data_IF_785795425019
#
_entry.id   IF_785795425019
#
_cell.length_a   1.000
_cell.length_b   1.000
_cell.length_c   1.000
_cell.angle_alpha   90.00
_cell.angle_beta   90.00
_cell.angle_gamma   90.00
#
_symmetry.space_group_name_H-M   'P 1'
#
loop_
_entity.id
_entity.type
_entity.pdbx_description
1 polymer ?
#
# COMPACT_ATOMS: atom_id res chain seq x y z
N UNK A 1 -6.68 8.26 9.80
CA UNK A 1 -6.64 6.84 9.45
C UNK A 1 -5.37 6.65 10.06
N UNK A 2 -4.88 5.17 10.20
CA UNK A 2 -4.15 4.31 10.68
C UNK A 2 -4.18 3.18 9.90
N UNK A 3 -2.56 2.58 9.13
CA UNK A 3 -2.56 1.54 8.85
C UNK A 3 -1.33 0.85 9.50
N UNK A 4 -1.45 -0.19 9.97
CA UNK A 4 -0.60 -1.26 10.56
C UNK A 4 0.08 -2.70 9.72
N UNK A 5 0.89 -2.78 9.29
CA UNK A 5 1.37 -4.08 8.39
C UNK A 5 2.00 -4.76 9.34
N UNK A 6 1.96 -6.31 9.56
CA UNK A 6 2.77 -7.31 10.09
C UNK A 6 3.27 -8.47 9.76
N UNK A 7 3.67 -8.99 10.37
CA UNK A 7 4.14 -10.81 10.08
C UNK A 7 3.01 -11.63 9.62
N UNK A 8 2.15 -11.37 10.08
CA UNK A 8 0.51 -12.29 9.68
C UNK A 8 0.15 -11.83 8.57
N UNK A 9 0.22 -11.45 7.25
CA UNK A 9 0.31 -10.54 5.69
C UNK A 9 -0.85 -10.05 5.66
N UNK A 10 -1.13 -9.52 6.84
CA UNK A 10 -2.45 -8.91 7.23
C UNK A 10 -1.97 -7.05 7.38
N UNK A 11 -2.90 -6.40 6.84
CA UNK A 11 -2.84 -4.88 7.40
C UNK A 11 -3.90 -4.31 8.19
N UNK A 12 -3.90 -3.59 9.15
CA UNK A 12 -4.84 -3.96 9.87
C UNK A 12 -5.28 -2.21 9.30
N UNK A 13 -6.70 -1.79 9.46
CA UNK A 13 -7.05 -0.12 9.17
C UNK A 13 -7.98 0.24 10.71
N UNK A 14 -7.29 1.35 10.99
CA UNK A 14 -7.99 1.47 12.10
C UNK A 14 -8.09 3.52 12.49
N UNK A 15 -9.44 3.75 12.25
CA UNK A 15 -9.93 4.75 12.23
C UNK A 15 -9.43 6.15 14.19
N UNK A 16 -8.95 6.99 13.53
CA UNK A 16 -8.32 7.71 14.83
C UNK A 16 -9.25 8.88 15.30
N UNK A 17 -9.42 8.83 16.39
CA UNK A 17 -9.90 10.18 16.37
C UNK A 17 -9.50 11.12 16.46
N UNK A 18 -10.21 12.30 16.93
CA UNK A 18 -10.02 13.73 16.72
C UNK A 18 -9.35 14.33 17.65
N UNK A 19 -9.00 13.54 19.09
CA UNK A 19 -8.27 13.75 20.13
C UNK A 19 -7.07 12.86 20.24
N UNK A 20 -6.67 12.30 19.09
CA UNK A 20 -5.71 11.07 18.64
C UNK A 20 -5.41 10.35 19.72
N UNK A 21 -6.33 9.76 20.79
CA UNK A 21 -6.66 8.78 22.10
C UNK A 21 -7.32 7.64 21.87
N UNK A 22 -7.93 7.53 20.62
CA UNK A 22 -9.00 6.59 20.70
C UNK A 22 -8.37 5.95 19.30
N UNK A 23 -8.53 4.71 19.59
CA UNK A 23 -8.45 3.84 17.86
C UNK A 23 -9.70 3.04 17.91
N UNK A 24 -10.52 2.91 16.98
CA UNK A 24 -11.48 2.16 16.15
C UNK A 24 -11.14 1.26 15.00
N UNK A 25 -11.10 -0.51 15.22
CA UNK A 25 -10.88 -0.97 14.09
C UNK A 25 -11.96 -0.83 13.24
N UNK A 26 -11.41 -0.69 11.67
CA UNK A 26 -12.41 -0.55 10.54
C UNK A 26 -12.57 -1.90 10.01
N UNK A 27 -10.96 -2.59 10.28
CA UNK A 27 -11.19 -4.14 9.31
C UNK A 27 -10.13 -4.55 9.18
N UNK A 28 -9.37 -5.35 8.43
CA UNK A 28 -8.43 -5.98 7.82
C UNK A 28 -8.69 -6.30 6.51
N UNK A 29 -7.28 -5.89 5.56
CA UNK A 29 -7.03 -6.35 4.38
C UNK A 29 -6.07 -7.37 4.39
N UNK A 30 -6.61 -8.42 4.10
CA UNK A 30 -5.80 -9.79 3.87
C UNK A 30 -5.88 -10.30 2.36
N UNK A 31 -4.80 -10.88 1.55
CA UNK A 31 -4.45 -10.68 0.42
C UNK A 31 -2.89 -11.21 -0.15
N UNK A 32 -1.16 -10.56 1.11
CA UNK A 32 -0.46 -11.27 0.72
C UNK A 32 -0.18 -12.25 0.89
N UNK A 33 0.95 -12.70 0.21
CA UNK A 33 1.22 -14.47 0.35
C UNK A 33 2.60 -14.32 1.50
N UNK A 34 2.84 -12.98 1.95
CA UNK A 34 4.35 -13.04 2.92
C UNK A 34 4.11 -11.53 3.67
N UNK A 35 5.34 -11.39 4.67
CA UNK A 35 4.97 -10.29 5.49
C UNK A 35 5.18 -8.85 4.58
N UNK A 36 4.00 -8.24 5.41
CA UNK A 36 3.84 -6.67 5.16
C UNK A 36 4.93 -5.85 5.30
N UNK A 37 6.11 -5.43 4.23
CA UNK A 37 7.43 -4.94 4.64
C UNK A 37 7.08 -3.52 4.97
N UNK A 38 6.41 -3.09 3.96
CA UNK A 38 6.10 -1.37 3.58
C UNK A 38 4.32 -0.79 3.77
N UNK A 39 4.62 0.13 3.86
CA UNK A 39 3.01 0.57 3.55
C UNK A 39 3.25 2.03 2.92
N UNK A 40 2.37 2.82 2.08
CA UNK A 40 1.91 3.79 1.74
C UNK A 40 0.58 3.98 1.27
N UNK A 41 0.10 5.49 1.52
CA UNK A 41 -1.49 5.89 1.65
C UNK A 41 -0.73 7.19 0.05
N UNK A 42 -1.94 6.88 -0.85
CA UNK A 42 -2.27 7.91 -1.15
C UNK A 42 -2.33 9.03 -0.71
N UNK A 43 -1.86 10.55 -1.47
CA UNK A 43 -2.00 12.25 -0.84
C UNK A 43 -3.50 12.11 -0.84
N UNK A 44 -4.05 11.44 -1.38
CA UNK A 44 -5.49 11.59 -1.12
C UNK A 44 -6.51 10.94 -0.38
N UNK A 45 -5.45 9.98 0.48
CA UNK A 45 -5.99 8.89 1.38
C UNK A 45 -7.17 8.22 0.97
N UNK A 46 -7.39 7.64 -0.40
CA UNK A 46 -8.49 7.05 -1.00
C UNK A 46 -7.67 5.59 -1.48
N UNK A 47 -6.06 5.26 -1.58
CA UNK A 47 -5.66 4.05 -1.68
C UNK A 47 -4.52 3.77 -0.75
N UNK A 48 -4.38 2.47 -0.37
CA UNK A 48 -3.32 2.72 0.14
C UNK A 48 -2.85 1.38 -0.71
N UNK A 49 -1.04 1.19 -0.60
CA UNK A 49 -0.39 0.64 -1.22
C UNK A 49 0.76 -0.15 -0.41
N UNK A 50 0.71 -1.26 -0.28
CA UNK A 50 1.68 -2.02 0.03
C UNK A 50 2.53 -3.01 0.03
N UNK A 51 3.92 -3.40 0.36
CA UNK A 51 4.71 -4.28 -0.22
C UNK A 51 5.15 -5.18 0.54
N UNK A 52 5.23 -6.83 0.10
CA UNK A 52 5.61 -7.68 0.97
C UNK A 52 7.23 -8.27 0.62
N UNK A 53 7.25 -9.29 1.15
CA UNK A 53 8.68 -10.24 1.47
C UNK A 53 8.54 -11.06 0.59
N UNK A 54 8.02 -11.43 -0.02
CA UNK A 54 7.65 -12.08 -1.61
C UNK A 54 7.52 -11.04 -3.07
N UNK A 55 8.01 -9.93 -2.63
CA UNK A 55 7.78 -8.75 -3.61
C UNK A 55 6.76 -8.25 -4.36
N UNK A 56 5.43 -8.98 -3.71
CA UNK A 56 3.83 -8.19 -4.15
C UNK A 56 3.43 -7.22 -3.91
N UNK A 57 3.11 -6.48 -4.98
CA UNK A 57 2.34 -5.23 -4.64
C UNK A 57 0.68 -5.38 -4.54
N UNK A 58 0.78 -4.66 -3.69
CA UNK A 58 -1.16 -5.00 -3.81
C UNK A 58 -1.37 -3.72 -3.24
N UNK A 59 -2.75 -3.03 -3.79
CA UNK A 59 -3.36 -1.73 -3.27
C UNK A 59 -4.68 -2.15 -2.75
N UNK A 60 -5.50 -1.26 -2.09
CA UNK A 60 -6.43 -1.23 -0.95
C UNK A 60 -7.53 -0.44 -0.73
N UNK A 61 -8.53 -0.27 -0.99
CA UNK A 61 -9.52 0.40 -0.16
C UNK A 61 -9.77 0.45 1.27
N UNK A 62 -9.02 1.43 1.77
CA UNK A 62 -8.84 1.22 3.35
C UNK A 62 -10.03 1.33 4.08
N UNK A 63 -11.26 2.22 3.75
CA UNK A 63 -12.79 2.04 4.13
C UNK A 63 -13.33 0.52 4.18
N UNK A 64 -13.11 0.13 2.91
CA UNK A 64 -13.91 -1.38 3.15
C UNK A 64 -12.53 -2.24 3.17
N UNK A 65 -11.62 -2.30 3.34
CA UNK A 65 -10.31 -3.62 3.22
C UNK A 65 -10.64 -4.10 1.78
N UNK A 66 -11.34 -3.75 0.69
CA UNK A 66 -11.31 -4.27 -0.65
C UNK A 66 -9.82 -4.37 -1.20
N UNK A 67 -9.41 -5.38 -1.91
CA UNK A 67 -8.29 -4.86 -3.01
C UNK A 67 -8.82 -4.60 -4.26
N UNK A 68 -8.47 -3.54 -4.21
CA UNK A 68 -7.86 -2.90 -5.62
C UNK A 68 -7.05 -3.39 -6.89
N UNK A 69 -7.81 -4.10 -7.75
CA UNK A 69 -6.76 -4.79 -9.04
C UNK A 69 -6.68 -4.42 -9.83
N UNK A 70 -7.18 -2.91 -10.52
CA UNK A 70 -7.39 -1.83 -11.89
C UNK A 70 -6.23 -0.93 -11.45
N UNK A 71 -4.91 -1.52 -12.08
CA UNK A 71 -4.06 -0.49 -12.47
C UNK A 71 -4.37 0.97 -13.13
N UNK A 72 -4.86 1.05 -13.60
CA UNK A 72 -4.79 2.63 -14.31
C UNK A 72 -5.62 3.63 -13.13
N UNK A 73 -6.66 2.85 -11.63
CA UNK A 73 -6.62 3.66 -10.58
C UNK A 73 -5.57 3.86 -9.97
N UNK A 74 -4.49 3.12 -10.04
CA UNK A 74 -3.10 3.49 -9.48
C UNK A 74 -2.15 4.25 -9.52
N UNK A 75 -2.00 3.93 -11.68
CA UNK A 75 -0.52 4.37 -11.97
C UNK A 75 -0.63 5.92 -12.09
N UNK A 76 -1.33 6.86 -12.18
CA UNK A 76 -1.10 8.14 -12.25
C UNK A 76 -1.15 8.90 -10.36
N UNK A 77 -1.55 8.33 -9.51
CA UNK A 77 -1.47 8.70 -8.48
C UNK A 77 -0.47 9.23 -7.58
N UNK A 78 -0.24 10.17 -7.12
CA UNK A 78 0.65 10.70 -6.07
C UNK A 78 0.71 10.06 -4.91
N UNK A 79 1.89 9.33 -3.95
CA UNK A 79 1.92 9.03 -2.77
C UNK A 79 2.44 10.00 -1.82
N UNK A 80 1.60 10.16 -0.54
CA UNK A 80 2.26 10.62 0.24
C UNK A 80 4.06 10.50 1.15
N UNK A 81 4.56 9.49 0.78
CA UNK A 81 5.61 9.32 1.36
C UNK A 81 6.74 8.83 0.08
N UNK A 82 6.09 8.14 -0.86
CA UNK A 82 6.83 6.95 -1.53
C UNK A 82 7.99 6.51 -1.09
N UNK A 83 7.31 5.89 0.69
CA UNK A 83 8.58 4.81 1.44
C UNK A 83 8.16 3.53 0.33
N UNK A 84 7.70 3.25 -0.27
CA UNK A 84 7.45 1.93 -0.98
C UNK A 84 8.19 1.47 -1.70
N UNK A 85 9.77 0.96 -2.02
CA UNK A 85 10.63 0.62 -2.56
C UNK A 85 10.11 -0.28 -3.81
N UNK A 86 9.18 -0.94 -3.73
CA UNK A 86 8.04 -0.68 -5.19
C UNK A 86 7.18 -0.48 -5.20
N UNK A 87 6.88 0.33 -6.51
CA UNK A 87 5.90 1.18 -6.64
C UNK A 87 6.22 1.30 -8.77
N UNK A 88 5.00 1.22 -9.13
CA UNK A 88 4.86 1.70 -10.64
C UNK A 88 6.30 2.32 -11.36
N UNK A 89 6.30 3.58 -10.85
CA UNK A 89 7.91 4.49 -10.75
C UNK A 89 8.66 3.71 -10.45
N UNK A 90 9.21 2.93 -9.29
CA UNK A 90 10.25 2.71 -9.57
C UNK A 90 10.90 1.55 -10.21
N UNK A 91 9.46 1.05 -10.55
CA UNK A 91 9.70 -0.13 -11.63
C UNK A 91 10.21 0.37 -12.88
N UNK A 92 9.52 1.24 -13.05
CA UNK A 92 9.70 2.40 -14.25
C UNK A 92 11.36 2.95 -14.34
N UNK A 93 11.94 3.21 -12.83
CA UNK A 93 13.69 3.12 -13.17
C UNK A 93 14.22 2.10 -13.60
N UNK A 94 13.87 1.09 -12.80
CA UNK A 94 14.55 -0.30 -12.99
C UNK A 94 14.57 -0.91 -14.19
N UNK A 95 13.09 -0.77 -14.85
CA UNK A 95 12.62 -1.19 -16.41
C UNK A 95 13.79 0.22 -17.05
N UNK A 96 13.99 1.36 -17.11
CA UNK A 96 14.74 1.89 -17.55
C UNK A 96 16.16 1.62 -17.85
N UNK A 97 16.58 0.72 -16.99
CA UNK A 97 17.78 0.20 -17.13
C UNK A 97 18.11 -0.91 -17.69
N UNK A 98 16.72 -1.91 -17.68
CA UNK A 98 16.93 -3.11 -18.55
C UNK A 98 16.90 -2.47 -19.89
N UNK A 99 15.60 -2.25 -20.00
CA UNK A 99 15.34 -1.52 -21.63
C UNK A 99 16.56 -0.53 -22.21
N UNK A 100 18.13 -0.17 -21.67
CA UNK A 100 18.80 0.50 -22.25
C UNK A 100 19.90 -0.37 -22.32
N UNK A 101 20.30 -1.85 -22.54
CA UNK A 101 21.34 -2.32 -22.45
C UNK A 101 20.55 -3.86 -23.52
N UNK A 102 19.47 -3.57 -24.74
CA UNK A 102 19.53 -4.60 -25.40
C UNK A 102 19.11 -3.55 -26.38
#
# INVERSE_FOLDING_TARGET
MLAVGGHDNCIFIYEVSDDGKGYQNLGTCSGHSSFVTHIDWSEDGEILRSNSGDYEVLYWYPKTCGQEIFRDAVRDRAWATQNCTLSFQSAGKVLKLVFKLI
#
